data_IF_035285237331
#
_entry.id   IF_035285237331
#
_cell.length_a   1.000
_cell.length_b   1.000
_cell.length_c   1.000
_cell.angle_alpha   90.00
_cell.angle_beta   90.00
_cell.angle_gamma   90.00
#
_symmetry.space_group_name_H-M   'P 1'
#
loop_
_entity.id
_entity.type
_entity.pdbx_description
1 polymer ?
#
# COMPACT_ATOMS: atom_id res chain seq x y z
N UNK A 1 -72.68 -13.24 -36.46
CA UNK A 1 -71.57 -11.54 -35.84
C UNK A 1 -70.99 -12.36 -34.83
N UNK A 2 -69.58 -12.94 -35.64
CA UNK A 2 -68.32 -13.05 -34.36
C UNK A 2 -67.59 -11.73 -33.73
N UNK A 3 -67.82 -10.84 -32.10
CA UNK A 3 -66.94 -10.64 -31.98
C UNK A 3 -65.91 -11.31 -31.44
N UNK A 4 -64.62 -10.51 -31.97
CA UNK A 4 -63.60 -11.03 -31.61
C UNK A 4 -63.19 -10.07 -30.39
N UNK A 5 -62.87 -10.74 -29.62
CA UNK A 5 -62.22 -10.02 -28.01
C UNK A 5 -60.59 -10.42 -28.16
N UNK A 6 -60.07 -8.51 -28.63
CA UNK A 6 -58.30 -9.25 -28.42
C UNK A 6 -58.11 -8.61 -26.82
N UNK A 7 -57.44 -9.88 -26.71
CA UNK A 7 -56.98 -9.13 -25.15
C UNK A 7 -55.26 -8.64 -24.94
N UNK A 8 -55.38 -7.79 -24.84
CA UNK A 8 -54.07 -6.84 -24.47
C UNK A 8 -53.03 -7.28 -23.13
N UNK A 9 -52.31 -8.29 -23.97
CA UNK A 9 -51.21 -8.53 -22.69
C UNK A 9 -50.27 -7.65 -22.60
N UNK A 10 -50.29 -6.77 -21.39
CA UNK A 10 -48.84 -6.01 -21.12
C UNK A 10 -47.87 -6.63 -20.36
N UNK A 11 -46.79 -6.93 -21.32
CA UNK A 11 -45.39 -7.39 -20.89
C UNK A 11 -45.36 -6.70 -19.27
N UNK A 12 -44.79 -7.07 -18.15
CA UNK A 12 -44.19 -6.50 -16.89
C UNK A 12 -42.88 -6.89 -17.37
N UNK A 13 -42.65 -4.91 -18.24
CA UNK A 13 -41.12 -5.37 -18.03
C UNK A 13 -40.47 -4.63 -16.75
N UNK A 14 -40.41 -5.66 -15.78
CA UNK A 14 -39.90 -5.41 -14.26
C UNK A 14 -38.13 -6.23 -15.03
N UNK A 15 -37.18 -5.04 -15.21
CA UNK A 15 -35.75 -4.40 -14.49
C UNK A 15 -35.65 -4.95 -13.75
N UNK A 16 -35.49 -6.31 -13.32
CA UNK A 16 -34.51 -6.62 -12.25
C UNK A 16 -33.32 -5.57 -11.97
N UNK A 17 -33.71 -4.61 -10.51
CA UNK A 17 -33.12 -3.69 -10.14
C UNK A 17 -32.39 -5.02 -9.51
N UNK A 18 -30.92 -5.25 -9.56
CA UNK A 18 -29.79 -6.29 -9.05
C UNK A 18 -29.42 -4.99 -8.01
N UNK A 19 -30.02 -5.32 -6.69
CA UNK A 19 -29.66 -4.66 -5.58
C UNK A 19 -28.24 -5.19 -5.17
N UNK A 20 -27.66 -3.76 -5.09
CA UNK A 20 -25.89 -3.94 -4.88
C UNK A 20 -26.43 -4.24 -3.42
N UNK A 21 -25.58 -5.60 -2.78
CA UNK A 21 -25.41 -6.23 -1.96
C UNK A 21 -24.61 -5.16 -1.02
N UNK A 22 -24.82 -4.81 0.31
CA UNK A 22 -24.31 -3.50 1.44
C UNK A 22 -23.30 -4.90 1.57
N UNK A 23 -22.31 -4.19 1.85
CA UNK A 23 -20.93 -4.50 2.38
C UNK A 23 -19.78 -3.64 3.14
N UNK A 24 -19.39 -4.22 4.25
CA UNK A 24 -18.18 -3.22 4.55
C UNK A 24 -16.50 -3.53 4.29
N UNK A 25 -16.71 -5.10 4.91
CA UNK A 25 -15.86 -5.46 4.41
C UNK A 25 -16.16 -6.93 4.27
N UNK A 26 -14.99 -7.47 2.45
CA UNK A 26 -15.85 -8.86 1.88
C UNK A 26 -14.44 -9.66 1.72
N UNK A 27 -14.14 -10.55 1.22
CA UNK A 27 -13.24 -11.32 0.76
C UNK A 27 -13.47 -12.04 -1.00
N UNK A 28 -12.73 -11.55 -1.81
CA UNK A 28 -12.73 -11.91 -2.91
C UNK A 28 -11.95 -12.52 -3.35
N UNK A 29 -11.50 -13.24 -4.60
CA UNK A 29 -10.62 -13.62 -5.11
C UNK A 29 -10.43 -13.57 -6.83
N UNK A 30 -9.39 -13.41 -7.10
CA UNK A 30 -9.36 -13.12 -8.68
C UNK A 30 -8.17 -13.88 -9.62
N UNK A 31 -8.48 -14.40 -10.26
CA UNK A 31 -8.12 -15.60 -11.09
C UNK A 31 -6.91 -14.68 -11.98
N UNK A 32 -5.39 -15.15 -11.77
CA UNK A 32 -4.11 -14.28 -12.59
C UNK A 32 -3.10 -15.10 -12.57
N UNK A 33 -2.90 -15.73 -14.31
CA UNK A 33 -1.73 -16.11 -14.64
C UNK A 33 -2.15 -18.10 -13.84
N UNK A 34 -3.06 -18.22 -13.84
CA UNK A 34 -3.55 -19.68 -13.71
C UNK A 34 -3.68 -20.07 -12.15
N UNK A 35 -3.54 -18.78 -11.62
CA UNK A 35 -3.89 -18.64 -10.06
C UNK A 35 -4.68 -17.93 -9.38
N UNK A 36 -5.49 -18.63 -8.19
CA UNK A 36 -6.55 -18.47 -7.31
C UNK A 36 -6.04 -17.12 -6.29
N UNK A 37 -6.12 -15.85 -6.42
CA UNK A 37 -5.57 -14.77 -5.79
C UNK A 37 -6.25 -14.31 -5.00
N UNK A 38 -6.33 -14.40 -3.42
CA UNK A 38 -7.54 -13.79 -2.91
C UNK A 38 -7.20 -12.33 -2.17
N UNK A 39 -8.21 -11.49 -2.03
CA UNK A 39 -7.77 -10.06 -1.29
C UNK A 39 -9.01 -10.05 -0.48
N UNK A 40 -9.01 -8.99 0.40
CA UNK A 40 -10.11 -8.73 1.24
C UNK A 40 -10.02 -7.48 0.87
N UNK A 41 -11.64 -6.51 0.46
CA UNK A 41 -12.04 -5.34 0.42
C UNK A 41 -12.40 -4.76 1.43
N UNK A 42 -12.09 -3.43 1.77
CA UNK A 42 -12.90 -2.92 2.57
C UNK A 42 -13.48 -1.39 2.37
N UNK A 43 -14.41 -0.92 1.93
CA UNK A 43 -15.56 -0.02 1.20
C UNK A 43 -16.61 0.50 2.32
N UNK A 44 -15.85 1.81 3.06
CA UNK A 44 -16.50 2.41 3.64
C UNK A 44 -18.15 2.33 3.40
N UNK A 45 -19.15 2.65 4.62
CA UNK A 45 -20.55 3.35 4.19
C UNK A 45 -20.16 4.52 3.48
N UNK A 46 -21.17 4.59 2.59
CA UNK A 46 -21.07 6.12 1.64
C UNK A 46 -20.27 5.97 0.82
N UNK A 47 -19.37 5.30 0.36
CA UNK A 47 -18.52 5.33 -0.82
C UNK A 47 -19.02 5.76 -1.60
N UNK A 48 -18.10 7.30 -2.07
CA UNK A 48 -18.45 7.23 -3.40
C UNK A 48 -17.98 7.50 -4.77
N UNK A 49 -18.21 7.84 -5.72
CA UNK A 49 -17.64 7.53 -6.94
C UNK A 49 -16.03 8.32 -6.98
N UNK A 50 -15.27 8.04 -7.69
CA UNK A 50 -13.98 8.81 -7.57
C UNK A 50 -13.28 8.62 -6.30
N UNK A 51 -13.89 8.13 -5.53
CA UNK A 51 -12.70 8.09 -4.09
C UNK A 51 -11.53 7.47 -4.47
N UNK A 52 -10.77 7.64 -3.43
CA UNK A 52 -9.30 6.70 -3.64
C UNK A 52 -8.85 5.57 -3.25
N UNK A 53 -8.31 4.78 -3.88
CA UNK A 53 -7.76 3.36 -3.84
C UNK A 53 -6.51 2.92 -2.90
N UNK A 54 -6.35 2.41 -1.52
CA UNK A 54 -5.21 2.15 -0.21
C UNK A 54 -5.37 0.41 -0.88
N UNK A 55 -3.94 0.22 -1.05
CA UNK A 55 -3.69 -1.22 -1.06
C UNK A 55 -2.46 -1.45 -0.05
N UNK A 56 -2.76 -2.45 1.31
CA UNK A 56 -1.97 -2.27 2.28
C UNK A 56 -1.70 -3.58 1.93
N UNK A 57 -0.23 -4.17 2.04
CA UNK A 57 0.66 -4.98 1.97
C UNK A 57 0.85 -5.57 3.19
N UNK A 58 0.90 -7.05 3.77
CA UNK A 58 1.42 -7.27 4.50
C UNK A 58 3.18 -7.67 4.39
N UNK A 59 3.33 -8.54 5.33
CA UNK A 59 4.77 -8.66 5.40
C UNK A 59 5.10 -9.97 5.46
N UNK A 60 6.33 -10.81 5.42
CA UNK A 60 6.87 -12.08 5.06
C UNK A 60 6.33 -12.87 6.38
N UNK A 61 5.52 -14.11 6.06
CA UNK A 61 5.02 -15.43 6.91
C UNK A 61 3.23 -14.95 7.14
N UNK A 62 2.96 -12.95 6.70
CA UNK A 62 1.48 -12.87 7.63
C UNK A 62 0.57 -12.88 6.55
N UNK A 63 -0.52 -12.02 6.38
CA UNK A 63 -2.00 -11.91 5.67
C UNK A 63 -2.68 -11.04 5.50
N UNK A 64 -3.37 -11.30 4.69
CA UNK A 64 -3.82 -9.64 4.25
C UNK A 64 -4.82 -9.42 5.58
N UNK A 65 -5.06 -10.67 6.51
CA UNK A 65 -6.22 -10.22 7.60
C UNK A 65 -5.72 -9.74 8.59
N UNK A 66 -4.15 -10.11 8.99
CA UNK A 66 -3.20 -9.86 10.04
C UNK A 66 -2.99 -8.36 9.81
N UNK A 67 -2.39 -7.65 8.57
CA UNK A 67 -1.58 -6.30 8.51
C UNK A 67 -3.18 -5.54 8.31
N UNK A 68 -4.86 -6.03 7.96
CA UNK A 68 -5.77 -5.00 8.07
C UNK A 68 -6.11 -4.64 9.44
N UNK A 69 -5.84 -6.16 10.21
CA UNK A 69 -6.15 -5.73 12.11
C UNK A 69 -5.06 -4.92 12.67
N UNK A 70 -3.87 -5.35 12.23
CA UNK A 70 -2.40 -4.60 12.82
C UNK A 70 -2.75 -2.98 12.66
N UNK A 71 -3.05 -2.92 11.20
CA UNK A 71 -2.93 -1.38 10.96
C UNK A 71 -3.67 -0.51 10.91
N UNK A 72 -5.03 -1.25 11.34
CA UNK A 72 -6.54 -0.45 11.57
C UNK A 72 -6.31 0.43 10.67
N UNK A 73 -6.04 0.70 9.36
CA UNK A 73 -6.40 0.97 8.14
C UNK A 73 -7.78 1.33 7.50
N UNK A 74 -9.25 0.82 8.19
CA UNK A 74 -10.27 0.53 8.08
C UNK A 74 -11.05 2.04 9.02
N UNK A 75 -10.93 2.26 9.57
CA UNK A 75 -10.70 2.99 10.77
C UNK A 75 -10.80 4.84 10.31
N UNK A 76 -9.00 4.67 9.30
CA UNK A 76 -8.96 5.83 8.73
C UNK A 76 -10.07 6.06 7.32
N UNK A 77 -9.72 4.75 6.90
CA UNK A 77 -10.77 5.09 5.31
C UNK A 77 -12.28 5.28 5.74
N UNK A 78 -12.76 4.61 6.72
CA UNK A 78 -14.13 5.01 6.85
C UNK A 78 -14.47 6.16 7.56
N UNK A 79 -13.21 7.28 7.82
CA UNK A 79 -12.73 8.54 8.12
C UNK A 79 -13.34 9.52 7.56
N UNK A 80 -12.31 8.69 6.23
CA UNK A 80 -11.93 10.15 5.10
C UNK A 80 -12.87 9.16 3.69
N UNK A 81 -13.52 8.38 3.90
CA UNK A 81 -14.09 7.86 2.33
C UNK A 81 -13.39 7.15 1.31
N UNK A 82 -12.10 6.80 1.63
CA UNK A 82 -11.06 5.99 0.29
C UNK A 82 -11.34 4.35 0.93
N UNK A 83 -11.77 3.63 -0.37
CA UNK A 83 -11.32 1.82 -0.29
C UNK A 83 -9.86 1.57 -0.15
N UNK A 84 -9.99 0.37 0.33
CA UNK A 84 -8.68 -0.50 0.66
C UNK A 84 -8.61 -1.43 0.45
N UNK A 85 -7.87 -2.31 -0.36
CA UNK A 85 -7.95 -3.80 -0.64
C UNK A 85 -6.50 -3.83 -0.38
N UNK A 86 -6.89 -5.29 0.80
CA UNK A 86 -5.51 -5.95 1.54
C UNK A 86 -5.37 -7.06 0.27
N UNK A 87 -4.52 -7.11 -0.23
CA UNK A 87 -4.00 -8.77 -1.29
C UNK A 87 -3.43 -9.89 -0.75
N UNK A 88 -3.66 -10.67 -0.81
CA UNK A 88 -2.73 -12.05 -0.23
C UNK A 88 -1.53 -11.68 -0.96
N UNK A 89 -0.30 -12.54 -0.14
CA UNK A 89 0.62 -12.76 -1.33
C UNK A 89 0.87 -14.45 -1.40
N UNK A 90 1.64 -15.00 -2.27
CA UNK A 90 1.18 -16.47 -2.35
C UNK A 90 2.42 -16.64 -1.33
N UNK A 91 2.23 -18.52 -1.46
CA UNK A 91 3.23 -19.34 -0.34
C UNK A 91 4.04 -19.69 -1.07
N UNK A 92 5.23 -19.88 -0.67
CA UNK A 92 6.75 -20.21 -1.05
C UNK A 92 6.20 -22.30 -0.53
N UNK A 93 7.07 -22.81 -1.27
CA UNK A 93 7.26 -24.32 -1.24
C UNK A 93 7.46 -24.67 0.64
N UNK A 94 8.18 -23.81 0.90
CA UNK A 94 8.17 -23.94 2.54
C UNK A 94 7.49 -23.37 3.45
N UNK A 95 6.49 -23.21 2.92
CA UNK A 95 5.34 -22.49 3.90
C UNK A 95 4.73 -21.42 4.02
N UNK A 96 6.01 -20.52 4.23
CA UNK A 96 5.67 -18.91 4.08
C UNK A 96 4.90 -18.47 3.23
N UNK A 97 4.27 -17.62 3.57
CA UNK A 97 3.40 -16.34 2.45
C UNK A 97 4.40 -14.92 2.44
N UNK A 98 4.56 -14.36 1.58
CA UNK A 98 5.50 -13.80 0.87
C UNK A 98 4.92 -12.67 -0.70
N UNK A 99 5.47 -11.92 -0.91
CA UNK A 99 5.59 -10.59 -1.82
C UNK A 99 6.72 -11.18 -2.88
N UNK A 100 6.85 -11.51 -4.19
CA UNK A 100 7.93 -11.12 -4.81
C UNK A 100 8.20 -9.98 -5.27
N UNK A 101 9.38 -9.27 -4.41
CA UNK A 101 9.36 -8.15 -4.77
C UNK A 101 10.44 -7.67 -5.21
N UNK A 102 10.85 -8.15 -6.78
CA UNK A 102 12.52 -8.82 -7.72
C UNK A 102 13.38 -9.18 -6.40
N UNK A 103 12.88 -10.17 -5.43
CA UNK A 103 13.46 -10.96 -4.68
C UNK A 103 13.61 -12.31 -5.58
N UNK A 104 14.76 -12.99 -4.90
CA UNK A 104 15.17 -14.43 -5.88
C UNK A 104 14.63 -15.31 -4.73
N UNK A 105 13.21 -15.39 -4.28
CA UNK A 105 12.62 -15.97 -3.68
C UNK A 105 11.70 -17.40 -4.22
N UNK A 106 10.88 -16.50 -5.39
CA UNK A 106 9.91 -17.31 -6.10
C UNK A 106 10.09 -16.49 -7.99
N UNK A 107 9.50 -17.53 -8.59
CA UNK A 107 8.61 -16.55 -9.98
C UNK A 107 7.59 -16.04 -9.86
N UNK A 108 6.62 -16.17 -9.28
CA UNK A 108 5.38 -15.56 -9.28
C UNK A 108 5.47 -13.65 -9.41
N UNK A 109 4.68 -13.29 -10.39
CA UNK A 109 4.80 -12.34 -11.06
C UNK A 109 3.33 -11.55 -9.66
N UNK A 110 3.86 -10.84 -8.71
CA UNK A 110 3.01 -10.21 -7.99
C UNK A 110 2.95 -8.56 -8.58
N UNK A 111 3.87 -8.08 -9.08
CA UNK A 111 4.02 -6.91 -9.62
C UNK A 111 2.61 -6.94 -10.27
N UNK A 112 2.57 -7.94 -11.32
CA UNK A 112 1.40 -7.60 -12.99
C UNK A 112 0.07 -7.96 -11.94
N UNK A 113 0.33 -8.96 -10.81
CA UNK A 113 -0.88 -9.19 -10.18
C UNK A 113 -1.57 -8.11 -9.63
N UNK A 114 -0.74 -7.17 -8.64
CA UNK A 114 -1.30 -6.34 -8.16
C UNK A 114 -1.22 -4.73 -9.10
N UNK A 115 -1.24 -4.79 -10.45
CA UNK A 115 -1.28 -3.66 -11.06
C UNK A 115 -2.28 -4.05 -11.65
N UNK A 116 -2.61 -5.02 -12.06
CA UNK A 116 -4.35 -5.67 -12.92
C UNK A 116 -5.22 -5.44 -11.57
N UNK A 117 -5.26 -6.01 -10.56
CA UNK A 117 -5.86 -5.78 -9.51
C UNK A 117 -6.68 -4.25 -9.60
N UNK A 118 -5.86 -3.55 -9.17
CA UNK A 118 -5.66 -2.00 -8.99
C UNK A 118 -6.52 -1.65 -10.44
N UNK A 119 -6.27 -2.13 -11.62
CA UNK A 119 -6.93 -1.57 -13.17
C UNK A 119 -8.44 -2.31 -12.76
N UNK A 120 -8.47 -3.45 -12.11
CA UNK A 120 -9.81 -3.89 -11.92
C UNK A 120 -10.76 -3.44 -11.10
N UNK A 121 -10.22 -2.73 -9.73
CA UNK A 121 -11.07 -2.45 -9.02
C UNK A 121 -11.11 -0.98 -9.28
N UNK A 122 -10.37 -0.10 -9.95
CA UNK A 122 -10.85 1.06 -10.45
C UNK A 122 -11.69 1.18 -11.47
N UNK A 123 -12.01 0.04 -12.17
CA UNK A 123 -13.05 0.17 -13.44
C UNK A 123 -14.52 -0.30 -12.46
N UNK A 124 -14.46 -1.56 -11.84
CA UNK A 124 -15.08 -1.89 -11.30
C UNK A 124 -16.56 -0.83 -10.07
N UNK A 125 -14.95 -0.36 -9.38
CA UNK A 125 -16.10 0.44 -8.50
C UNK A 125 -15.60 2.18 -8.44
N UNK A 126 -15.85 2.61 -9.83
CA UNK A 126 -15.56 4.05 -10.34
C UNK A 126 -14.88 4.49 -9.73
N UNK A 127 -13.43 4.00 -9.48
CA UNK A 127 -12.41 4.73 -8.37
C UNK A 127 -11.76 6.08 -9.57
N UNK A 128 -11.12 6.77 -9.17
CA UNK A 128 -10.14 7.80 -9.64
C UNK A 128 -8.80 7.10 -10.02
N UNK A 129 -8.07 6.95 -10.71
CA UNK A 129 -7.09 5.69 -11.74
C UNK A 129 -5.64 7.04 -11.06
N UNK A 130 -5.73 8.10 -11.02
CA UNK A 130 -4.98 9.46 -10.47
C UNK A 130 -5.11 8.97 -8.61
N UNK A 131 -5.71 8.36 -7.91
CA UNK A 131 -5.81 8.63 -6.61
C UNK A 131 -5.34 6.42 -5.68
N UNK A 132 -4.93 6.34 -6.92
CA UNK A 132 -4.64 4.89 -6.56
C UNK A 132 -3.28 4.65 -5.64
N UNK A 133 -2.66 4.37 -4.78
CA UNK A 133 -2.27 4.24 -3.76
C UNK A 133 -1.13 3.18 -3.33
N UNK A 134 -0.16 2.81 -2.78
CA UNK A 134 0.78 1.24 -2.17
C UNK A 134 1.01 1.98 -0.72
N UNK A 135 1.07 1.14 0.19
CA UNK A 135 1.70 0.89 1.43
C UNK A 135 1.55 -1.17 1.62
N UNK A 136 2.92 -0.63 2.80
CA UNK A 136 2.89 -2.13 3.54
C UNK A 136 4.26 -2.26 4.20
N UNK A 137 3.77 -3.21 5.25
CA UNK A 137 4.93 -3.42 6.48
C UNK A 137 6.51 -4.37 5.97
N UNK A 138 7.42 -4.17 6.12
CA UNK A 138 8.26 -5.23 6.36
C UNK A 138 8.50 -6.03 4.33
N UNK A 139 8.15 -6.96 4.31
CA UNK A 139 8.01 -7.17 2.84
C UNK A 139 7.05 -7.04 1.96
N UNK A 140 5.96 -6.47 2.55
CA UNK A 140 5.01 -5.69 1.83
C UNK A 140 5.76 -4.22 1.49
N UNK A 141 6.45 -3.57 2.22
CA UNK A 141 7.14 -2.32 2.05
C UNK A 141 7.96 -2.68 1.15
N UNK A 142 8.95 -3.72 0.86
CA UNK A 142 9.97 -3.74 0.24
C UNK A 142 8.71 -4.05 -1.67
N UNK A 143 7.93 -4.79 -1.50
CA UNK A 143 6.37 -4.64 -3.04
C UNK A 143 6.02 -2.99 -3.02
N UNK A 144 6.00 -2.42 -2.03
CA UNK A 144 5.28 -0.80 -2.76
C UNK A 144 6.83 -0.21 -3.15
N UNK A 145 7.68 -0.28 -2.65
CA UNK A 145 9.33 0.30 -3.26
C UNK A 145 9.06 -0.54 -4.74
N UNK A 146 8.84 -1.54 -4.89
CA UNK A 146 8.88 -2.18 -6.21
C UNK A 146 7.96 -1.86 -7.24
N UNK A 147 6.76 -2.00 -6.70
CA UNK A 147 5.29 -1.26 -7.35
C UNK A 147 5.84 0.51 -7.60
N UNK A 148 6.77 1.45 -6.96
CA UNK A 148 6.86 2.39 -7.39
C UNK A 148 7.71 3.22 -8.47
N UNK A 149 8.83 1.67 -8.22
CA UNK A 149 9.74 1.84 -9.25
C UNK A 149 9.13 1.03 -10.99
N UNK A 150 8.32 0.00 -10.88
CA UNK A 150 7.55 -0.41 -11.87
C UNK A 150 6.45 -0.06 -12.34
N UNK A 151 5.68 0.20 -11.63
CA UNK A 151 4.50 0.46 -11.85
C UNK A 151 3.75 1.84 -11.48
N UNK A 152 4.55 3.13 -11.36
CA UNK A 152 4.21 4.87 -10.94
C UNK A 152 3.14 4.70 -12.09
N UNK A 153 2.55 4.14 -13.08
CA UNK A 153 1.54 4.71 -13.91
C UNK A 153 0.34 4.48 -13.30
N UNK A 154 0.53 3.29 -12.39
CA UNK A 154 -0.35 2.66 -12.00
C UNK A 154 -0.61 3.26 -10.40
N UNK A 155 0.51 3.39 -9.44
CA UNK A 155 0.46 3.49 -8.04
C UNK A 155 1.33 4.70 -7.46
N UNK A 156 0.52 5.90 -7.58
CA UNK A 156 0.81 7.18 -7.87
C UNK A 156 1.82 7.75 -6.59
N UNK A 157 1.66 7.14 -5.27
CA UNK A 157 2.54 7.63 -4.16
C UNK A 157 2.59 6.04 -3.52
N UNK A 158 3.89 6.11 -2.85
CA UNK A 158 3.87 4.48 -1.87
C UNK A 158 4.11 5.19 -0.82
N UNK A 159 3.55 4.35 0.08
CA UNK A 159 4.29 4.23 1.56
C UNK A 159 5.28 2.40 2.17
N UNK A 160 6.29 3.04 3.24
CA UNK A 160 6.66 1.69 3.14
C UNK A 160 7.36 1.71 4.58
N UNK A 161 6.60 0.50 5.65
CA UNK A 161 6.78 1.02 7.18
C UNK A 161 7.90 -0.41 7.51
N UNK A 162 9.37 -0.10 7.66
CA UNK A 162 9.69 -1.16 8.41
C UNK A 162 10.30 -2.21 6.86
N UNK A 163 9.72 -1.58 5.70
CA UNK A 163 10.59 -2.03 4.56
C UNK A 163 12.07 -1.17 4.45
N UNK A 164 12.41 -1.79 2.95
CA UNK A 164 13.23 -0.90 1.98
C UNK A 164 13.33 -1.70 0.11
N UNK A 165 14.06 -1.07 -0.21
CA UNK A 165 14.48 -1.19 -1.47
C UNK A 165 15.05 -2.21 -1.86
N UNK A 166 14.77 -3.66 -2.58
CA UNK A 166 15.72 -4.94 -2.46
C UNK A 166 16.76 -3.97 -3.64
N UNK A 167 17.60 -5.53 -3.42
CA UNK A 167 19.30 -4.93 -4.15
C UNK A 167 19.02 -4.70 -5.38
N UNK A 168 18.37 -5.83 -6.09
CA UNK A 168 17.75 -5.39 -7.28
C UNK A 168 17.15 -4.68 -7.69
N UNK A 169 16.08 -3.49 -6.92
CA UNK A 169 15.32 -2.70 -7.53
C UNK A 169 16.37 -1.12 -7.22
N UNK A 170 16.94 -1.54 -6.10
CA UNK A 170 18.13 -0.74 -6.48
C UNK A 170 19.06 -0.23 -7.44
N UNK A 171 19.60 -1.41 -7.73
CA UNK A 171 20.46 -0.97 -9.27
C UNK A 171 19.44 -1.14 -10.52
N UNK A 172 18.37 -1.31 -10.14
CA UNK A 172 17.42 -1.33 -11.94
C UNK A 172 15.98 -0.46 -11.56
N UNK A 173 15.89 0.22 -10.63
CA UNK A 173 14.73 0.92 -10.17
C UNK A 173 14.67 2.32 -11.27
N UNK A 174 13.95 2.30 -12.11
CA UNK A 174 14.04 3.71 -13.17
C UNK A 174 12.45 3.67 -13.26
N UNK A 175 11.63 4.82 -12.52
CA UNK A 175 10.22 4.57 -12.79
C UNK A 175 9.63 5.76 -14.23
N UNK A 176 8.59 5.42 -14.62
CA UNK A 176 8.30 6.68 -15.54
C UNK A 176 7.62 7.90 -15.06
N UNK A 177 7.18 7.51 -14.17
CA UNK A 177 6.85 8.94 -13.47
C UNK A 177 7.32 8.99 -12.28
N UNK A 178 7.55 10.69 -11.44
CA UNK A 178 8.07 10.91 -10.32
C UNK A 178 6.69 10.24 -9.25
N UNK A 179 7.45 9.51 -8.53
CA UNK A 179 6.50 8.89 -7.42
C UNK A 179 7.27 9.18 -5.81
N UNK A 180 6.11 9.89 -5.17
CA UNK A 180 6.22 10.23 -3.88
C UNK A 180 6.25 9.05 -2.92
N UNK A 181 7.28 9.34 -2.14
CA UNK A 181 7.30 8.13 -1.28
C UNK A 181 7.27 8.21 0.87
N UNK A 182 6.91 7.67 1.25
CA UNK A 182 6.87 7.97 2.62
C UNK A 182 7.84 6.80 3.18
N UNK A 183 8.74 6.81 3.93
CA UNK A 183 8.90 5.69 4.94
C UNK A 183 9.32 5.86 6.31
N UNK A 184 8.94 5.03 6.69
CA UNK A 184 9.01 5.03 8.57
C UNK A 184 10.11 3.96 8.67
N UNK A 185 11.06 4.23 9.41
CA UNK A 185 12.42 3.23 9.97
C UNK A 185 12.90 2.90 11.33
N UNK A 186 12.61 2.04 11.88
CA UNK A 186 13.26 1.93 13.22
C UNK A 186 15.03 1.90 13.05
N UNK A 187 15.72 2.40 14.51
CA UNK A 187 16.90 2.69 14.09
C UNK A 187 17.88 1.58 14.99
N UNK A 188 16.82 0.63 15.44
CA UNK A 188 17.24 -0.51 16.41
C UNK A 188 16.57 -1.99 15.27
N UNK A 189 15.78 -1.23 14.12
CA UNK A 189 15.51 -2.97 13.37
C UNK A 189 16.20 -4.09 13.32
N UNK A 190 16.32 -4.91 13.78
CA UNK A 190 17.27 -6.19 13.49
C UNK A 190 16.78 -6.83 12.06
N UNK A 191 15.40 -6.53 12.00
CA UNK A 191 15.06 -7.99 10.54
C UNK A 191 15.41 -7.20 9.22
N UNK A 192 15.06 -5.71 9.13
CA UNK A 192 15.42 -4.68 8.11
C UNK A 192 16.28 -3.90 8.68
N UNK A 193 17.62 -3.98 8.80
CA UNK A 193 18.21 -3.07 9.26
C UNK A 193 18.82 -1.84 8.58
N UNK A 194 18.71 -0.72 9.60
CA UNK A 194 19.08 0.86 9.03
C UNK A 194 20.10 0.98 8.16
N UNK A 195 21.25 0.47 8.27
CA UNK A 195 22.66 0.92 7.70
C UNK A 195 22.52 0.27 6.37
N UNK A 196 21.83 -0.80 6.31
CA UNK A 196 22.06 -1.56 4.83
C UNK A 196 22.73 -3.13 5.16
N UNK A 197 23.09 -3.70 6.29
CA UNK A 197 23.75 -5.12 6.61
C UNK A 197 22.15 -6.50 6.51
N UNK A 198 21.54 -5.71 6.05
CA UNK A 198 20.72 -6.90 5.53
C UNK A 198 21.02 -8.05 4.86
N UNK A 199 21.39 -9.31 5.19
CA UNK A 199 21.57 -10.50 4.45
C UNK A 199 20.83 -10.73 2.85
N UNK A 200 22.23 -11.35 2.28
CA UNK A 200 21.55 -11.05 1.30
C UNK A 200 21.15 -13.05 1.12
N UNK A 201 21.51 -14.07 1.91
CA UNK A 201 20.55 -15.03 2.04
C UNK A 201 18.73 -15.30 1.78
N UNK A 202 18.74 -16.62 1.34
CA UNK A 202 17.56 -16.80 1.20
C UNK A 202 16.57 -15.98 -0.23
N UNK A 203 17.02 -15.17 -0.62
CA UNK A 203 16.97 -14.66 -1.94
C UNK A 203 16.57 -12.78 -1.90
N UNK A 204 16.67 -12.33 -0.51
CA UNK A 204 16.90 -11.59 -0.09
C UNK A 204 17.25 -9.95 -0.80
N UNK A 205 18.60 -10.35 -1.50
CA UNK A 205 19.42 -9.60 -1.67
C UNK A 205 19.90 -8.52 -1.71
N UNK A 206 20.26 -8.39 0.28
CA UNK A 206 20.53 -7.51 0.60
C UNK A 206 19.23 -6.19 0.39
N UNK A 207 20.18 -5.04 0.80
CA UNK A 207 19.69 -4.01 1.03
C UNK A 207 20.43 -2.93 1.62
N UNK A 208 20.25 -1.49 0.34
CA UNK A 208 21.12 -0.25 0.63
C UNK A 208 20.71 0.29 2.14
N UNK A 209 21.88 1.14 2.56
CA UNK A 209 21.47 2.22 3.50
C UNK A 209 20.13 2.79 3.66
N UNK A 210 19.01 3.00 4.57
CA UNK A 210 18.04 3.27 4.44
C UNK A 210 18.38 5.54 4.08
N UNK A 211 18.93 5.77 4.19
CA UNK A 211 19.10 7.11 4.41
C UNK A 211 19.97 7.28 2.39
N UNK A 212 20.38 6.47 1.92
CA UNK A 212 20.49 6.20 0.46
C UNK A 212 19.21 6.12 -0.31
N UNK A 213 18.28 5.30 0.35
CA UNK A 213 17.26 5.04 -0.36
C UNK A 213 16.59 6.47 -0.08
N UNK A 214 16.35 7.31 0.80
CA UNK A 214 15.88 8.23 0.51
C UNK A 214 16.25 9.63 -0.06
N UNK A 215 17.75 9.42 -0.32
CA UNK A 215 18.39 10.43 -1.02
C UNK A 215 17.77 9.97 -2.84
N UNK A 216 18.07 8.37 -2.87
CA UNK A 216 17.61 8.31 -4.85
C UNK A 216 16.24 8.85 -4.87
N UNK A 217 15.02 8.49 -3.78
CA UNK A 217 13.85 9.12 -4.24
C UNK A 217 14.14 10.48 -4.33
N UNK A 218 14.49 11.01 -3.25
CA UNK A 218 14.21 12.64 -3.11
C UNK A 218 15.07 13.27 -4.56
N UNK A 219 16.65 12.63 -5.00
CA UNK A 219 16.78 13.09 -6.44
C UNK A 219 16.14 12.83 -8.04
N UNK A 220 15.03 12.06 -7.83
CA UNK A 220 14.71 11.35 -8.59
C UNK A 220 13.11 12.45 -8.72
N UNK A 221 12.73 12.36 -7.07
CA UNK A 221 11.69 13.54 -7.74
C UNK A 221 11.91 15.17 -7.48
N UNK A 222 12.99 15.43 -7.42
CA UNK A 222 13.91 16.56 -7.52
C UNK A 222 13.27 17.68 -6.30
N UNK A 223 13.32 17.03 -5.12
CA UNK A 223 13.53 17.31 -3.99
C UNK A 223 14.68 17.88 -3.15
N UNK A 224 14.87 19.16 -3.47
CA UNK A 224 16.31 19.66 -2.77
C UNK A 224 16.18 20.93 -1.17
N UNK A 225 14.84 20.58 -0.43
CA UNK A 225 15.08 21.63 0.44
C UNK A 225 14.20 20.28 1.80
N UNK A 226 15.24 20.65 2.70
CA UNK A 226 14.46 19.58 3.74
C UNK A 226 13.92 20.57 5.02
N UNK A 227 12.61 20.04 5.54
CA UNK A 227 11.87 20.03 6.47
C UNK A 227 12.51 19.36 7.86
N UNK A 228 12.36 19.59 8.68
CA UNK A 228 13.05 18.29 10.36
C UNK A 228 11.71 18.97 11.08
N UNK A 229 10.83 17.77 11.35
CA UNK A 229 9.87 17.94 12.46
C UNK A 229 9.99 17.24 13.64
N UNK A 230 10.27 17.27 14.81
CA UNK A 230 10.62 16.17 15.92
C UNK A 230 8.85 15.95 16.79
N UNK A 231 8.25 14.84 17.17
CA UNK A 231 7.23 15.17 17.76
C UNK A 231 7.45 14.56 18.68
N UNK A 232 6.80 14.52 20.14
CA UNK A 232 6.65 14.69 21.37
C UNK A 232 6.66 13.42 21.36
N UNK A 233 8.12 13.03 22.63
CA UNK A 233 7.67 11.93 23.33
C UNK A 233 6.72 11.57 24.31
N UNK A 234 5.26 11.03 23.65
CA UNK A 234 4.43 10.52 24.38
C UNK A 234 4.37 9.19 25.35
N UNK A 235 4.99 8.62 25.06
CA UNK A 235 4.91 7.38 26.01
C UNK A 235 6.35 7.18 26.23
N UNK A 236 7.67 7.82 27.02
CA UNK A 236 9.04 7.15 27.22
C UNK A 236 9.34 5.88 28.00
N UNK A 237 7.97 5.45 28.05
CA UNK A 237 8.08 4.10 27.87
C UNK A 237 8.85 2.74 27.07
N UNK A 238 8.32 3.15 25.56
CA UNK A 238 8.65 2.47 25.02
C UNK A 238 10.02 2.70 24.34
N UNK A 239 10.56 3.56 24.69
CA UNK A 239 12.11 4.16 24.73
C UNK A 239 12.86 4.07 23.53
N UNK A 240 11.56 4.80 22.51
CA UNK A 240 12.07 5.38 21.49
C UNK A 240 11.49 6.81 20.99
N UNK A 241 12.01 7.47 20.09
CA UNK A 241 11.15 9.39 20.01
C UNK A 241 11.75 9.04 18.05
N UNK A 242 10.15 10.19 18.06
CA UNK A 242 10.09 10.02 16.47
C UNK A 242 10.71 11.32 15.56
N UNK A 243 11.23 11.43 14.43
CA UNK A 243 11.22 12.95 13.97
C UNK A 243 11.04 12.54 12.36
N UNK A 244 10.47 13.61 11.72
CA UNK A 244 9.98 13.37 10.33
C UNK A 244 10.99 14.46 9.76
N UNK A 245 11.38 14.27 8.51
CA UNK A 245 12.55 14.52 7.56
C UNK A 245 11.01 14.94 6.44
N UNK A 246 10.81 16.07 5.72
CA UNK A 246 10.14 16.15 4.84
C UNK A 246 10.89 16.54 3.86
N UNK A 247 11.42 16.02 2.35
CA UNK A 247 12.30 16.55 1.56
C UNK A 247 10.88 16.96 0.55
N UNK A 248 11.20 18.24 0.28
CA UNK A 248 10.23 19.05 -0.81
C UNK A 248 11.17 19.60 -2.51
N UNK A 249 10.47 19.58 -3.27
CA UNK A 249 10.75 20.19 -4.48
C UNK A 249 10.17 21.50 -5.22
N UNK A 250 10.62 22.57 -5.98
CA UNK A 250 9.94 22.97 -6.16
C UNK A 250 8.41 23.01 -6.84
N UNK A 251 8.11 21.54 -7.12
CA UNK A 251 6.79 21.72 -7.85
C UNK A 251 6.13 20.35 -6.40
N UNK A 252 5.33 21.25 -6.15
CA UNK A 252 4.43 20.94 -4.63
C UNK A 252 3.94 19.31 -4.65
N UNK A 253 4.17 18.29 -5.23
CA UNK A 253 3.74 17.23 -5.66
C UNK A 253 4.65 16.12 -5.40
N UNK A 254 5.78 15.80 -4.82
CA UNK A 254 6.64 14.69 -5.35
C UNK A 254 7.31 14.82 -3.79
N UNK A 255 6.63 15.17 -2.86
CA UNK A 255 7.30 14.76 -1.50
C UNK A 255 7.92 13.26 -1.38
N UNK A 256 9.22 13.43 -0.23
CA UNK A 256 9.86 12.37 -0.06
C UNK A 256 9.30 12.71 1.72
N UNK A 257 8.95 11.76 2.35
CA UNK A 257 8.36 11.69 3.82
C UNK A 257 9.09 10.72 4.86
N UNK A 258 10.13 10.90 5.28
CA UNK A 258 11.14 10.09 6.35
C UNK A 258 10.86 10.34 7.66
N UNK A 259 10.48 9.34 8.43
CA UNK A 259 10.27 9.43 9.39
C UNK A 259 11.38 8.51 9.93
N UNK A 260 12.01 8.49 11.18
CA UNK A 260 12.72 8.30 11.40
C UNK A 260 12.49 7.96 13.35
N UNK A 261 12.25 6.59 13.57
CA UNK A 261 12.07 6.11 14.79
C UNK A 261 13.79 5.89 15.45
N UNK A 262 13.80 6.32 16.33
CA UNK A 262 14.77 6.24 17.06
C UNK A 262 14.63 5.42 18.31
N UNK A 263 15.24 4.61 18.10
CA UNK A 263 15.24 3.56 19.43
C UNK A 263 13.88 2.42 19.15
N UNK A 264 13.03 2.86 18.27
CA UNK A 264 12.20 1.41 17.74
C UNK A 264 13.04 0.72 16.54
N UNK A 265 11.99 -0.51 16.55
CA UNK A 265 12.53 -2.10 15.75
C UNK A 265 11.66 -2.30 14.75
N UNK A 266 11.38 -3.61 14.35
CA UNK A 266 10.42 -3.90 13.34
C UNK A 266 8.79 -4.12 13.34
N UNK A 267 8.47 -2.97 13.67
CA UNK A 267 7.07 -2.36 14.32
C UNK A 267 6.24 -1.43 13.52
N UNK A 268 5.22 -1.63 13.12
CA UNK A 268 3.97 -0.57 12.57
C UNK A 268 3.88 0.50 14.18
N UNK A 269 4.14 1.50 14.00
CA UNK A 269 3.99 3.24 14.74
C UNK A 269 2.58 2.76 15.21
N UNK A 270 2.08 2.86 16.74
CA UNK A 270 1.01 2.94 16.62
C UNK A 270 -0.37 2.08 17.12
N UNK A 271 0.65 0.63 16.68
CA UNK A 271 -0.13 -0.37 16.60
C UNK A 271 0.29 -1.13 17.09
N UNK A 272 1.84 -1.62 17.51
CA UNK A 272 2.73 -1.86 17.71
C UNK A 272 4.33 -0.83 18.08
N UNK A 273 5.20 -0.77 19.54
CA UNK A 273 6.60 -0.12 19.89
C UNK A 273 6.42 0.86 19.51
N UNK A 274 6.53 1.70 18.66
CA UNK A 274 6.78 3.63 19.13
C UNK A 274 5.04 3.61 19.20
N UNK A 275 4.72 4.50 20.11
CA UNK A 275 3.08 5.08 20.24
C UNK A 275 3.07 7.03 20.38
N UNK A 276 4.61 7.78 19.45
CA UNK A 276 4.31 8.87 19.49
C UNK A 276 3.79 9.59 18.11
N UNK A 277 3.26 8.27 16.95
CA UNK A 277 3.05 8.56 16.18
C UNK A 277 1.81 7.53 15.79
N UNK A 278 0.75 7.86 14.76
CA UNK A 278 0.30 6.42 14.11
C UNK A 278 0.24 6.32 12.70
N UNK A 279 1.08 5.54 12.73
CA UNK A 279 1.49 5.32 11.30
C UNK A 279 0.47 5.24 9.78
N UNK A 280 -0.71 4.84 10.59
CA UNK A 280 -1.50 4.60 9.06
C UNK A 280 -2.44 6.10 9.48
N UNK A 281 -2.22 6.87 10.20
CA UNK A 281 -2.86 7.94 10.17
C UNK A 281 -1.50 9.22 8.94
N UNK A 282 -0.80 8.56 9.71
CA UNK A 282 0.72 9.07 8.58
C UNK A 282 0.47 9.07 7.33
N UNK A 283 0.24 7.56 6.94
CA UNK A 283 -0.05 7.28 5.69
C UNK A 283 -0.99 8.10 4.76
N UNK A 284 -1.81 8.35 5.12
CA UNK A 284 -3.10 8.66 5.26
C UNK A 284 -3.00 10.46 4.84
N UNK A 285 -2.35 11.10 5.85
CA UNK A 285 -1.82 12.40 5.27
C UNK A 285 -0.99 12.57 4.64
N UNK A 286 -0.10 12.12 4.31
CA UNK A 286 0.77 11.82 3.19
C UNK A 286 0.13 11.53 1.51
N UNK A 287 -0.89 10.78 1.56
CA UNK A 287 -1.31 10.44 0.54
C UNK A 287 -2.54 11.00 0.07
N UNK A 288 -3.20 11.79 1.31
CA UNK A 288 -3.81 12.85 0.95
C UNK A 288 -3.65 14.24 0.34
N UNK A 289 -2.37 14.31 0.72
CA UNK A 289 -1.96 15.48 -0.38
C UNK A 289 -1.44 15.40 -1.38
N UNK A 290 -1.45 13.99 -2.38
CA UNK A 290 -1.51 13.61 -3.81
C UNK A 290 -2.59 13.46 -3.97
N UNK A 291 -3.79 13.75 -3.85
CA UNK A 291 -5.35 13.83 -4.35
C UNK A 291 -5.19 14.88 -5.71
N UNK A 292 -6.22 13.93 -6.86
CA UNK A 292 -6.27 14.94 -7.88
C UNK A 292 -7.55 14.98 -8.30
#
# INVERSE_FOLDING_TARGET
MFLITVSCQTEDNSEGVIKEEKWTTKSFVLKHNGLDRSYILHKPDGFQINAPLLFVLHGFTSSSNTIMTYSQMNKIADQNGFMICYPQGTTLATGQTHWNANLQMSTINDIDFLAQLAIKLQKEYNINPTNTFASGMSNGGFMSYTLGCEKSNVFKAIASVTGTMSGYDWNNCNPSNKTPVLQISGTKDVTVPWDGTMSEAYGWGGAPHINKVMDYWAELNACNVDEIINFSDIDPSDSSTVSLTKRKGSSYNNEIWFYTVTGGGHDWPGAFGNKDINASEEIWKFFKQHLK
#
